data_IF_448475449652
#
_entry.id   IF_448475449652
#
_cell.length_a   1.000
_cell.length_b   1.000
_cell.length_c   1.000
_cell.angle_alpha   90.00
_cell.angle_beta   90.00
_cell.angle_gamma   90.00
#
_symmetry.space_group_name_H-M   'P 1'
#
loop_
_entity.id
_entity.type
_entity.pdbx_description
1 polymer ?
#
# COMPACT_ATOMS: atom_id res chain seq x y z
N UNK A 1 -45.84 -3.86 55.36
CA UNK A 1 -44.58 -3.16 53.56
C UNK A 1 -45.26 -4.21 52.81
N UNK A 2 -45.78 -3.75 51.49
CA UNK A 2 -46.35 -4.50 50.73
C UNK A 2 -45.26 -4.84 49.86
N UNK A 3 -45.23 -6.43 49.62
CA UNK A 3 -44.22 -6.99 48.58
C UNK A 3 -44.00 -6.43 46.91
N UNK A 4 -45.11 -5.74 46.64
CA UNK A 4 -44.88 -4.74 45.47
C UNK A 4 -43.69 -3.95 45.79
N UNK A 5 -43.34 -3.10 47.04
CA UNK A 5 -42.64 -2.17 46.64
C UNK A 5 -41.08 -3.02 47.27
N UNK A 6 -40.81 -4.01 47.58
CA UNK A 6 -39.75 -4.25 47.76
C UNK A 6 -38.93 -4.76 46.65
N UNK A 7 -40.12 -5.36 45.35
CA UNK A 7 -39.24 -5.71 44.04
C UNK A 7 -39.02 -4.58 43.20
N UNK A 8 -39.84 -3.34 43.69
CA UNK A 8 -39.12 -2.51 42.29
C UNK A 8 -37.96 -1.82 43.30
N UNK A 9 -37.48 -1.88 44.38
CA UNK A 9 -36.27 -1.62 44.65
C UNK A 9 -35.16 -2.65 44.29
N UNK A 10 -35.40 -3.76 44.06
CA UNK A 10 -35.01 -4.81 43.35
C UNK A 10 -34.22 -4.44 42.46
N UNK A 11 -35.44 -4.12 41.51
CA UNK A 11 -35.38 -3.77 40.61
C UNK A 11 -34.23 -2.95 39.40
N UNK A 12 -34.43 -1.79 40.57
CA UNK A 12 -33.55 -0.34 40.41
C UNK A 12 -32.29 -0.38 40.90
N UNK A 13 -31.93 -1.09 41.65
CA UNK A 13 -30.63 -1.94 42.21
C UNK A 13 -30.04 -2.45 41.30
N UNK A 14 -30.50 -3.35 40.81
CA UNK A 14 -29.83 -4.56 39.66
C UNK A 14 -29.90 -3.77 38.52
N UNK A 15 -30.68 -2.64 37.96
CA UNK A 15 -30.39 -1.85 36.77
C UNK A 15 -29.55 -1.28 36.90
N UNK A 16 -29.31 -0.03 38.22
CA UNK A 16 -28.19 0.52 37.96
C UNK A 16 -26.56 -0.24 38.42
N UNK A 17 -26.49 -1.20 38.92
CA UNK A 17 -24.86 -1.64 39.15
C UNK A 17 -24.61 -2.09 37.91
N UNK A 18 -26.33 -3.10 36.52
CA UNK A 18 -25.55 -3.13 35.42
C UNK A 18 -24.83 -1.95 34.84
N UNK A 19 -25.28 -0.69 35.18
CA UNK A 19 -25.22 0.48 34.18
C UNK A 19 -23.36 0.87 35.11
N UNK A 20 -23.52 0.63 35.82
CA UNK A 20 -21.92 0.77 36.80
C UNK A 20 -20.97 -0.41 36.04
N UNK A 21 -21.36 -1.44 36.33
CA UNK A 21 -20.44 -2.38 35.40
C UNK A 21 -20.44 -2.34 33.91
N UNK A 22 -20.94 -1.60 33.14
CA UNK A 22 -20.89 -1.07 31.87
C UNK A 22 -20.30 -0.11 31.18
N UNK A 23 -19.65 1.13 32.61
CA UNK A 23 -19.22 2.34 32.50
C UNK A 23 -17.80 2.01 31.71
N UNK A 24 -16.57 1.39 32.29
CA UNK A 24 -15.64 0.78 32.05
C UNK A 24 -15.40 0.66 30.58
N UNK A 25 -16.18 -0.35 30.00
CA UNK A 25 -16.65 -0.89 28.55
C UNK A 25 -16.52 0.40 27.39
N UNK A 26 -17.66 0.96 28.08
CA UNK A 26 -18.34 2.32 27.44
C UNK A 26 -16.77 3.47 27.09
N UNK A 27 -16.23 3.77 28.07
CA UNK A 27 -15.05 4.21 28.71
C UNK A 27 -14.04 4.01 27.33
N UNK A 28 -13.42 2.55 27.59
CA UNK A 28 -12.64 1.72 26.53
C UNK A 28 -13.16 1.93 25.49
N UNK A 29 -14.21 1.86 24.90
CA UNK A 29 -15.12 1.98 23.51
C UNK A 29 -14.41 3.72 23.30
N UNK A 30 -14.86 4.91 24.06
CA UNK A 30 -14.44 5.83 23.84
C UNK A 30 -12.84 6.73 23.29
N UNK A 31 -12.42 5.83 24.25
CA UNK A 31 -11.03 6.08 24.63
C UNK A 31 -9.82 5.50 23.30
N UNK A 32 -10.07 5.14 22.44
CA UNK A 32 -9.71 5.01 21.11
C UNK A 32 -9.54 5.77 19.85
N UNK A 33 -11.06 6.07 20.15
CA UNK A 33 -11.42 7.35 18.77
C UNK A 33 -11.50 8.78 19.32
N UNK A 34 -11.25 8.85 20.74
CA UNK A 34 -10.49 10.38 21.43
C UNK A 34 -8.84 10.12 21.12
N UNK A 35 -7.98 9.24 21.46
CA UNK A 35 -6.45 9.05 21.14
C UNK A 35 -6.37 9.03 19.86
N UNK A 36 -7.05 8.63 18.88
CA UNK A 36 -6.92 8.61 17.28
C UNK A 36 -7.15 10.15 16.90
N UNK A 37 -8.38 10.72 17.32
CA UNK A 37 -8.66 12.41 17.08
C UNK A 37 -7.33 12.97 17.40
N UNK A 38 -6.86 13.11 18.44
CA UNK A 38 -5.67 13.55 19.31
C UNK A 38 -4.82 13.46 18.64
N UNK A 39 -4.28 12.59 17.99
CA UNK A 39 -2.78 12.21 17.33
C UNK A 39 -3.59 12.56 15.77
N UNK A 40 -5.02 12.69 15.30
CA UNK A 40 -4.50 13.38 14.02
C UNK A 40 -4.41 14.50 14.25
N UNK A 41 -5.10 15.15 15.06
CA UNK A 41 -5.13 16.53 15.26
C UNK A 41 -3.78 17.64 15.74
N UNK A 42 -2.82 16.59 16.09
CA UNK A 42 -1.57 17.13 16.63
C UNK A 42 -0.53 17.11 15.30
N UNK A 43 -0.63 15.48 14.57
CA UNK A 43 0.08 15.58 13.59
C UNK A 43 -0.44 16.27 12.19
N UNK A 44 -2.22 16.87 12.13
CA UNK A 44 -2.43 18.22 11.18
C UNK A 44 -1.29 18.77 11.09
N UNK A 45 -1.52 19.66 12.20
CA UNK A 45 -0.52 20.72 12.63
C UNK A 45 0.70 20.75 12.21
N UNK A 46 1.40 19.37 12.41
CA UNK A 46 2.48 19.16 11.97
C UNK A 46 3.06 19.31 10.81
N UNK A 47 1.98 18.69 9.77
CA UNK A 47 1.94 17.99 8.28
C UNK A 47 1.75 19.50 7.53
N UNK A 48 0.73 20.42 8.17
CA UNK A 48 0.26 21.61 7.80
C UNK A 48 1.69 22.31 7.82
N UNK A 49 2.43 22.90 8.63
CA UNK A 49 4.01 23.38 9.14
C UNK A 49 4.75 22.67 8.13
N UNK A 50 5.18 21.55 7.93
CA UNK A 50 6.31 20.81 7.13
C UNK A 50 5.85 21.14 5.54
N UNK A 51 4.19 21.45 5.20
CA UNK A 51 4.04 21.07 3.95
C UNK A 51 4.06 22.98 3.83
N UNK A 52 3.79 23.85 4.34
CA UNK A 52 4.00 25.16 4.06
C UNK A 52 5.38 25.54 4.21
N UNK A 53 6.51 25.15 5.13
CA UNK A 53 7.86 25.02 5.14
C UNK A 53 8.34 24.32 3.60
N UNK A 54 7.91 23.62 3.68
CA UNK A 54 8.41 22.91 1.95
C UNK A 54 7.79 23.87 0.75
N UNK A 55 6.63 24.12 0.84
CA UNK A 55 6.18 24.96 -0.22
C UNK A 55 7.15 26.80 -0.05
N UNK A 56 7.50 27.04 1.35
CA UNK A 56 7.90 27.92 1.04
C UNK A 56 9.51 28.22 0.64
N UNK A 57 10.15 27.10 0.94
CA UNK A 57 11.71 26.58 1.05
C UNK A 57 12.05 26.68 -0.20
N UNK A 58 12.94 27.91 -0.58
CA UNK A 58 13.69 28.12 -2.14
C UNK A 58 14.87 27.39 -2.08
N UNK A 59 14.85 26.18 -2.73
CA UNK A 59 16.29 25.49 -2.74
C UNK A 59 17.02 26.38 -4.22
N UNK A 60 18.29 25.98 -4.12
CA UNK A 60 19.52 27.47 -4.74
C UNK A 60 19.34 26.83 -6.43
N UNK A 61 17.97 25.89 -6.67
CA UNK A 61 17.60 25.17 -7.68
C UNK A 61 16.25 25.77 -8.34
N UNK A 62 15.89 26.23 -7.38
CA UNK A 62 14.29 26.78 -7.30
C UNK A 62 13.03 26.11 -6.86
N UNK A 63 11.99 26.40 -6.50
CA UNK A 63 10.64 25.75 -5.85
C UNK A 63 10.40 24.47 -6.61
N UNK A 64 10.26 23.78 -6.05
CA UNK A 64 9.38 22.24 -6.41
C UNK A 64 7.82 22.20 -5.66
N UNK A 65 7.00 22.82 -6.51
CA UNK A 65 5.43 22.53 -6.17
C UNK A 65 5.42 21.00 -6.43
N UNK A 66 4.60 20.64 -5.19
CA UNK A 66 4.38 19.13 -5.51
C UNK A 66 3.40 18.13 -6.69
N UNK A 67 4.52 17.81 -7.37
CA UNK A 67 3.60 17.11 -9.13
C UNK A 67 4.27 17.95 -10.03
N UNK A 68 5.56 18.84 -9.59
CA UNK A 68 6.40 19.86 -10.91
C UNK A 68 7.56 19.83 -11.19
N UNK A 69 8.10 18.34 -10.34
CA UNK A 69 9.29 17.62 -10.52
C UNK A 69 9.52 17.36 -12.20
N UNK A 70 10.77 18.16 -12.51
CA UNK A 70 11.33 17.71 -13.77
C UNK A 70 11.23 16.11 -14.30
N UNK A 71 11.10 15.23 -13.15
CA UNK A 71 11.17 13.88 -13.23
C UNK A 71 9.74 13.12 -13.73
N UNK A 72 8.60 14.25 -13.04
CA UNK A 72 6.97 14.10 -14.20
C UNK A 72 7.32 14.63 -15.38
N UNK A 73 7.99 15.31 -15.85
CA UNK A 73 7.91 15.74 -16.97
C UNK A 73 8.92 15.01 -18.10
N UNK A 74 9.61 14.23 -17.55
CA UNK A 74 10.37 13.09 -18.47
C UNK A 74 9.29 12.50 -19.09
N UNK A 75 9.34 12.42 -20.49
CA UNK A 75 8.86 11.29 -21.45
C UNK A 75 9.05 10.43 -20.96
N UNK A 76 7.77 9.38 -20.18
CA UNK A 76 8.68 8.21 -20.36
C UNK A 76 8.56 7.58 -21.18
N UNK A 77 10.44 7.65 -21.30
CA UNK A 77 10.72 6.84 -22.39
C UNK A 77 10.28 5.63 -22.27
N UNK A 78 9.36 5.44 -23.06
CA UNK A 78 8.84 4.35 -23.80
C UNK A 78 8.70 3.36 -24.82
N UNK A 79 11.00 3.00 -24.36
CA UNK A 79 11.12 2.38 -24.76
C UNK A 79 10.88 1.02 -25.72
N UNK A 80 9.79 1.00 -26.63
CA UNK A 80 9.80 -0.03 -27.15
C UNK A 80 8.76 -1.02 -26.82
N UNK A 81 8.17 -0.86 -25.97
CA UNK A 81 7.23 -1.73 -25.20
C UNK A 81 6.03 -2.00 -26.26
N UNK A 82 6.51 -3.06 -27.18
CA UNK A 82 5.83 -4.31 -28.24
C UNK A 82 4.93 -4.72 -27.29
N UNK A 83 3.48 -4.49 -27.09
CA UNK A 83 2.54 -5.28 -26.52
C UNK A 83 2.39 -6.70 -27.27
N UNK A 84 3.25 -6.85 -25.95
CA UNK A 84 3.18 -8.66 -26.35
C UNK A 84 2.41 -9.25 -26.13
N UNK A 85 1.60 -10.32 -26.65
CA UNK A 85 1.18 -11.28 -26.13
C UNK A 85 -0.35 -11.14 -25.16
N UNK A 86 -1.35 -10.54 -25.72
CA UNK A 86 -2.62 -11.32 -24.97
C UNK A 86 -2.30 -12.35 -23.79
N UNK A 87 -2.22 -11.89 -22.71
CA UNK A 87 -2.83 -12.48 -21.26
C UNK A 87 -3.91 -12.63 -21.10
N UNK A 88 -4.46 -13.85 -20.84
CA UNK A 88 -5.78 -13.92 -20.99
C UNK A 88 -6.39 -13.13 -19.82
N UNK A 89 -6.52 -12.16 -19.62
CA UNK A 89 -6.89 -11.42 -18.30
C UNK A 89 -8.36 -11.57 -17.71
N UNK A 90 -8.88 -12.76 -18.24
CA UNK A 90 -10.56 -13.05 -17.48
C UNK A 90 -10.31 -13.50 -15.79
N UNK A 91 -9.23 -13.30 -15.65
CA UNK A 91 -8.66 -14.05 -14.07
C UNK A 91 -8.15 -13.07 -12.66
N UNK A 92 -7.91 -11.74 -13.82
CA UNK A 92 -7.86 -10.89 -12.67
C UNK A 92 -8.67 -10.16 -11.82
N UNK A 93 -8.09 -10.48 -10.44
CA UNK A 93 -9.13 -10.05 -9.09
C UNK A 93 -8.96 -8.83 -8.37
N UNK A 94 -9.10 -7.63 -9.49
CA UNK A 94 -9.31 -6.14 -9.17
C UNK A 94 -10.32 -5.59 -7.88
N UNK A 95 -11.12 -6.38 -7.99
CA UNK A 95 -11.81 -6.17 -6.37
C UNK A 95 -11.27 -6.69 -5.10
N UNK A 96 -9.74 -7.56 -5.23
CA UNK A 96 -8.80 -7.69 -3.98
C UNK A 96 -8.23 -6.30 -3.91
N UNK A 97 -8.45 -5.04 -3.85
CA UNK A 97 -8.13 -3.64 -3.36
C UNK A 97 -6.70 -4.04 -2.06
N UNK A 98 -7.22 -4.56 -1.15
CA UNK A 98 -5.70 -4.73 0.00
C UNK A 98 -5.12 -5.97 -0.24
N UNK A 99 -4.71 -6.19 -1.12
CA UNK A 99 -4.31 -7.16 -2.01
C UNK A 99 -2.98 -6.59 -3.27
N UNK A 100 -4.20 -5.49 -3.65
CA UNK A 100 -3.35 -4.99 -4.41
C UNK A 100 -2.35 -3.68 -3.65
N UNK A 101 -2.93 -3.35 -2.96
CA UNK A 101 -2.30 -1.92 -2.43
C UNK A 101 -0.81 -2.92 -1.21
N UNK A 102 -0.96 -3.87 -0.91
CA UNK A 102 -0.18 -4.50 -0.30
C UNK A 102 1.14 -5.19 -0.89
N UNK A 103 1.05 -5.60 -2.48
CA UNK A 103 1.51 -5.92 -3.47
C UNK A 103 2.38 -4.46 -3.66
N UNK A 104 2.39 -3.42 -4.16
CA UNK A 104 2.47 -2.16 -4.32
C UNK A 104 3.88 -2.11 -3.49
N UNK A 105 3.15 -1.87 -2.21
CA UNK A 105 3.91 -1.51 -0.99
C UNK A 105 5.33 -2.66 -0.87
N UNK A 106 5.15 -3.96 -0.61
CA UNK A 106 6.37 -5.04 -1.02
C UNK A 106 7.26 -4.93 -1.74
N UNK A 107 6.55 -4.65 -3.28
CA UNK A 107 7.30 -4.17 -4.67
C UNK A 107 8.37 -3.11 -4.09
N UNK A 108 7.61 -2.16 -3.45
CA UNK A 108 8.66 -0.80 -3.12
C UNK A 108 9.70 -0.96 -1.75
N UNK A 109 9.16 -1.68 -1.15
CA UNK A 109 9.77 -2.08 0.05
C UNK A 109 11.43 -3.05 -0.36
N UNK A 110 11.09 -4.32 -0.88
CA UNK A 110 11.71 -4.86 -1.82
C UNK A 110 13.11 -4.29 -2.59
N UNK A 111 12.74 -3.38 -3.54
CA UNK A 111 13.15 -2.73 -4.47
C UNK A 111 14.29 -1.67 -3.33
N UNK A 112 13.68 -0.89 -2.63
CA UNK A 112 14.50 -0.25 -0.98
C UNK A 112 15.24 -1.66 -0.33
N UNK A 113 15.06 -2.64 -0.44
CA UNK A 113 15.61 -3.40 0.99
C UNK A 113 16.75 -4.03 -0.51
N UNK A 114 16.76 -4.05 -1.28
CA UNK A 114 17.59 -4.17 -2.19
C UNK A 114 18.83 -3.09 -2.76
N UNK A 115 18.14 -1.77 -2.77
CA UNK A 115 19.42 -0.84 -2.96
C UNK A 115 19.90 -0.61 -1.80
N UNK A 116 19.08 -0.83 -0.76
CA UNK A 116 20.29 -0.75 1.01
C UNK A 116 20.93 -1.59 1.47
N UNK A 117 21.43 -2.67 0.51
CA UNK A 117 22.27 -3.61 0.77
C UNK A 117 21.75 -4.52 2.01
N UNK A 118 19.67 -4.83 1.67
CA UNK A 118 19.57 -5.67 3.14
C UNK A 118 20.20 -7.05 2.69
N UNK A 119 19.91 -8.02 3.96
CA UNK A 119 20.40 -9.47 3.89
C UNK A 119 19.50 -10.29 2.88
N UNK A 120 20.30 -11.12 2.39
CA UNK A 120 19.39 -12.23 1.53
C UNK A 120 18.11 -12.85 2.64
N UNK A 121 17.64 -12.82 3.28
CA UNK A 121 16.35 -13.44 3.91
C UNK A 121 15.41 -12.76 3.92
N UNK A 122 15.94 -11.05 4.14
CA UNK A 122 14.83 -10.36 4.01
C UNK A 122 14.50 -9.80 2.60
N UNK A 123 15.10 -9.80 1.33
CA UNK A 123 14.73 -9.76 0.29
C UNK A 123 13.91 -11.35 -0.26
N UNK A 124 14.36 -12.25 0.13
CA UNK A 124 13.80 -13.99 -0.12
C UNK A 124 12.18 -13.93 0.22
N UNK A 125 11.99 -13.11 1.51
CA UNK A 125 10.80 -12.38 2.39
C UNK A 125 9.91 -11.53 1.63
N UNK A 126 10.48 -10.26 0.75
CA UNK A 126 9.92 -9.31 0.44
C UNK A 126 9.39 -10.39 -1.17
N UNK A 127 9.78 -11.06 -1.51
CA UNK A 127 9.52 -11.62 -2.74
C UNK A 127 8.64 -12.72 -2.77
N UNK A 128 8.98 -13.78 -1.40
CA UNK A 128 7.58 -14.38 -1.23
C UNK A 128 6.42 -13.80 -0.62
N UNK A 129 6.37 -12.55 -0.56
CA UNK A 129 4.77 -11.73 -0.45
C UNK A 129 4.52 -10.87 -1.86
N UNK A 130 5.38 -10.57 -2.33
CA UNK A 130 4.62 -10.17 -3.54
C UNK A 130 4.30 -11.55 -4.67
N UNK A 131 5.15 -12.45 -4.70
CA UNK A 131 4.37 -13.88 -5.10
C UNK A 131 3.07 -14.03 -4.57
N UNK A 132 2.86 -14.27 -2.65
CA UNK A 132 1.71 -14.32 -2.81
C UNK A 132 0.09 -13.31 -2.93
N UNK A 133 1.07 -12.08 -2.90
CA UNK A 133 -0.28 -10.75 -3.13
C UNK A 133 -0.49 -11.42 -4.97
N UNK A 134 0.42 -11.97 -5.95
CA UNK A 134 0.29 -11.97 -7.56
C UNK A 134 -0.94 -13.15 -7.30
N UNK A 135 0.20 -13.99 -6.57
CA UNK A 135 -1.52 -15.22 -6.60
C UNK A 135 -2.57 -14.80 -6.17
N UNK A 136 -2.51 -13.94 -5.65
CA UNK A 136 -4.43 -14.12 -4.62
C UNK A 136 -5.08 -13.10 -5.71
N UNK A 137 -3.97 -11.86 -6.54
CA UNK A 137 -5.28 -11.67 -7.67
C UNK A 137 -5.06 -12.35 -9.18
N UNK A 138 -4.71 -13.15 -9.05
CA UNK A 138 -4.72 -13.95 -10.39
C UNK A 138 -3.37 -13.39 -11.22
N UNK A 139 -2.44 -12.86 -10.63
CA UNK A 139 -1.06 -12.93 -12.41
C UNK A 139 0.01 -13.46 -11.78
N UNK A 140 0.09 -14.46 -11.02
CA UNK A 140 1.22 -15.52 -10.75
C UNK A 140 1.57 -15.96 -11.95
N UNK A 141 0.85 -16.78 -12.77
CA UNK A 141 1.14 -16.91 -14.07
C UNK A 141 1.20 -16.20 -15.30
N UNK A 142 1.09 -15.24 -15.07
CA UNK A 142 1.09 -14.36 -16.37
C UNK A 142 2.97 -13.91 -16.16
N UNK A 143 3.01 -13.17 -17.28
CA UNK A 143 4.63 -12.79 -17.67
C UNK A 143 5.05 -11.74 -16.56
N UNK A 144 4.37 -10.66 -15.60
CA UNK A 144 5.21 -10.12 -14.73
C UNK A 144 5.14 -10.98 -13.26
N UNK A 145 4.33 -12.56 -12.78
CA UNK A 145 4.48 -13.24 -12.00
C UNK A 145 5.82 -13.87 -12.50
N UNK A 146 6.11 -14.62 -13.57
CA UNK A 146 7.07 -16.00 -13.99
C UNK A 146 8.35 -14.59 -14.10
N UNK A 147 9.08 -13.28 -14.23
CA UNK A 147 9.34 -12.74 -14.35
C UNK A 147 9.93 -12.35 -12.90
N UNK A 148 9.13 -12.28 -11.53
CA UNK A 148 9.43 -11.81 -10.47
C UNK A 148 9.72 -13.03 -9.52
N UNK A 149 9.22 -14.27 -10.24
CA UNK A 149 9.43 -15.65 -9.66
C UNK A 149 10.88 -16.13 -10.17
N UNK A 150 11.26 -15.96 -10.88
CA UNK A 150 12.30 -15.33 -11.54
C UNK A 150 13.63 -14.96 -11.11
N UNK A 151 13.23 -13.13 -10.66
CA UNK A 151 14.36 -12.16 -9.73
C UNK A 151 14.53 -13.38 -8.90
N UNK A 152 13.46 -13.32 -7.88
CA UNK A 152 13.29 -14.24 -6.80
C UNK A 152 14.43 -15.62 -6.71
N UNK A 153 14.05 -16.55 -8.07
CA UNK A 153 15.19 -17.24 -7.70
C UNK A 153 16.62 -17.17 -8.47
N UNK A 154 16.89 -15.67 -8.79
CA UNK A 154 18.04 -15.19 -9.27
C UNK A 154 18.85 -14.65 -7.46
N UNK A 155 17.66 -14.19 -6.47
CA UNK A 155 18.57 -13.84 -5.75
C UNK A 155 18.90 -14.32 -4.62
N UNK A 156 18.48 -16.01 -4.92
CA UNK A 156 18.39 -17.40 -3.88
C UNK A 156 19.48 -18.07 -4.58
N UNK A 157 19.61 -18.15 -5.60
CA UNK A 157 21.40 -18.49 -6.63
C UNK A 157 22.33 -17.83 -6.44
N UNK A 158 22.37 -16.52 -6.44
CA UNK A 158 23.66 -15.74 -6.69
C UNK A 158 24.36 -15.57 -5.58
N UNK A 159 25.96 -16.43 -5.97
CA UNK A 159 27.04 -16.25 -4.38
C UNK A 159 27.39 -14.83 -3.92
N UNK A 160 27.33 -13.83 -4.48
CA UNK A 160 26.97 -12.23 -3.68
C UNK A 160 26.18 -11.55 -4.01
N UNK A 161 25.74 -11.57 -3.48
CA UNK A 161 25.03 -9.98 -3.52
C UNK A 161 25.27 -8.30 -3.79
N UNK A 162 26.01 -8.42 -5.32
CA UNK A 162 26.76 -7.06 -5.64
C UNK A 162 25.82 -6.08 -6.16
N UNK A 163 26.50 -4.38 -5.82
CA UNK A 163 25.71 -3.09 -5.59
C UNK A 163 24.96 -3.03 -7.39
N UNK A 164 25.85 -3.67 -8.07
CA UNK A 164 25.30 -4.06 -9.19
C UNK A 164 23.70 -4.87 -9.36
N UNK A 165 24.14 -6.11 -9.16
CA UNK A 165 23.59 -7.23 -9.40
C UNK A 165 21.87 -6.76 -8.62
N UNK A 166 22.11 -5.85 -7.09
CA UNK A 166 20.86 -5.53 -6.79
C UNK A 166 20.60 -4.68 -7.42
N UNK A 167 20.83 -3.50 -8.02
CA UNK A 167 20.50 -2.37 -8.53
C UNK A 167 20.01 -3.23 -9.83
N UNK A 168 19.95 -4.04 -10.42
CA UNK A 168 20.00 -4.71 -11.91
C UNK A 168 18.55 -5.45 -11.42
N UNK A 169 18.44 -5.91 -10.28
CA UNK A 169 16.88 -6.69 -9.89
C UNK A 169 16.25 -5.51 -9.06
N UNK A 170 16.65 -4.37 -8.64
CA UNK A 170 15.52 -2.84 -8.09
C UNK A 170 14.74 -2.73 -9.60
N UNK A 171 15.55 -2.45 -10.51
CA UNK A 171 15.11 -1.74 -11.74
C UNK A 171 14.13 -2.82 -12.60
N UNK A 172 14.31 -4.38 -12.50
CA UNK A 172 13.28 -5.09 -13.30
C UNK A 172 11.96 -5.69 -12.25
N UNK A 173 12.39 -5.38 -10.75
CA UNK A 173 11.01 -5.45 -10.30
C UNK A 173 10.37 -4.13 -9.96
N UNK A 174 10.94 -2.83 -10.01
CA UNK A 174 10.09 -1.71 -10.13
C UNK A 174 9.76 -1.62 -11.81
N UNK A 175 9.73 -1.77 -12.52
CA UNK A 175 9.10 -2.59 -14.16
C UNK A 175 8.29 -2.93 -14.43
N UNK A 176 8.28 -4.31 -13.35
CA UNK A 176 7.43 -5.24 -13.33
C UNK A 176 5.96 -4.90 -12.70
N UNK A 177 6.24 -3.71 -11.42
CA UNK A 177 5.26 -2.72 -10.69
C UNK A 177 4.96 -1.95 -11.57
N UNK A 178 5.50 -1.08 -12.39
CA UNK A 178 4.76 -0.37 -13.43
C UNK A 178 4.10 -0.72 -14.11
N UNK A 179 4.23 -2.30 -15.25
CA UNK A 179 3.48 -2.54 -15.72
C UNK A 179 2.07 -3.23 -15.28
N UNK A 180 2.17 -3.82 -14.15
CA UNK A 180 1.19 -4.23 -13.12
C UNK A 180 0.27 -3.39 -13.09
N UNK A 181 0.95 -1.68 -12.68
CA UNK A 181 -0.15 -0.92 -11.98
C UNK A 181 -0.71 -0.07 -13.30
N UNK A 182 -0.48 -0.08 -14.32
CA UNK A 182 -0.82 0.12 -15.90
C UNK A 182 -1.63 -1.29 -16.33
N UNK A 183 -1.75 -2.44 -15.99
CA UNK A 183 -2.67 -3.55 -16.26
C UNK A 183 -3.67 -3.27 -15.09
N UNK A 184 -3.85 -2.88 -14.10
CA UNK A 184 -4.95 -2.65 -13.38
C UNK A 184 -5.43 -1.47 -13.65
N UNK A 185 -4.95 -0.41 -14.08
CA UNK A 185 -5.41 0.71 -14.05
C UNK A 185 -6.73 0.53 -15.50
N UNK A 186 -6.25 -0.32 -16.71
CA UNK A 186 -7.11 -0.68 -17.60
C UNK A 186 -8.11 -1.25 -17.47
N UNK A 187 -8.21 -2.06 -16.03
CA UNK A 187 -9.24 -2.81 -15.61
C UNK A 187 -10.59 -2.26 -14.71
N UNK A 188 -10.43 -0.83 -14.35
CA UNK A 188 -11.14 0.11 -13.16
C UNK A 188 -12.06 0.65 -14.22
N UNK A 189 -12.83 0.31 -13.82
CA UNK A 189 -14.12 1.60 -14.27
C UNK A 189 -14.33 2.88 -14.12
N UNK A 190 -14.00 3.81 -15.43
CA UNK A 190 -13.83 4.97 -15.11
C UNK A 190 -12.22 5.53 -14.67
N UNK A 191 -11.56 5.27 -14.49
CA UNK A 191 -10.26 5.15 -14.66
C UNK A 191 -9.83 6.17 -15.93
N UNK A 192 -9.36 7.10 -16.37
CA UNK A 192 -9.25 8.16 -17.54
C UNK A 192 -7.39 8.00 -17.30
N UNK A 193 -6.90 6.92 -18.03
CA UNK A 193 -5.32 7.30 -17.66
C UNK A 193 -4.42 8.29 -18.46
N UNK A 194 -5.65 9.78 -18.49
CA UNK A 194 -4.90 10.74 -19.10
C UNK A 194 -4.31 10.67 -20.61
N UNK A 195 -4.05 9.22 -21.25
CA UNK A 195 -3.39 9.08 -22.89
C UNK A 195 -4.28 8.97 -23.40
N UNK A 196 -5.67 9.95 -23.34
CA UNK A 196 -6.44 10.30 -24.37
C UNK A 196 -6.86 8.81 -24.81
N UNK A 197 -7.22 7.70 -24.91
CA UNK A 197 -8.24 6.82 -25.44
C UNK A 197 -9.41 7.12 -25.85
N UNK A 198 -9.57 8.29 -27.17
CA UNK A 198 -10.70 8.66 -27.91
C UNK A 198 -11.10 6.47 -28.58
N UNK A 199 -12.05 5.74 -27.87
CA UNK A 199 -12.30 5.17 -28.72
C UNK A 199 -13.97 5.19 -28.52
N UNK A 200 -14.08 4.86 -30.10
CA UNK A 200 -15.73 5.33 -30.97
C UNK A 200 -16.45 4.49 -30.24
#
# INVERSE_FOLDING_TARGET
MSNHTLIRIEKVCFNFQKLIDSLPLFVESLAWPLVTLTIVWILKNDIHDVITRIAEAKFPWGSIAFGDSKADMLPVETTGIKDSDSTDFSSVHVDKFANLYWLANDIMWTSGALLRNGPRDALMRGFRQILHHLNIIGLADSEHGKLIAELNHAVLSEDSLTAEFRSEVASKLQNASYRIGHLLAGQQEGFDNGLGTKNK
#
